data_IF_301948726143
#
_entry.id   IF_301948726143
#
_cell.length_a   1.000
_cell.length_b   1.000
_cell.length_c   1.000
_cell.angle_alpha   90.00
_cell.angle_beta   90.00
_cell.angle_gamma   90.00
#
_symmetry.space_group_name_H-M   'P 1'
#
loop_
_entity.id
_entity.type
_entity.pdbx_description
1 polymer ?
#
# COMPACT_ATOMS: atom_id res chain seq x y z
N UNK A 1 -8.97 59.02 9.12
CA UNK A 1 -8.31 58.14 8.90
C UNK A 1 -8.03 57.62 10.24
N UNK A 2 -8.52 56.37 10.87
CA UNK A 2 -7.72 56.04 12.33
C UNK A 2 -6.41 55.17 11.37
N UNK A 3 -5.32 55.63 11.89
CA UNK A 3 -3.85 54.54 12.45
C UNK A 3 -4.38 53.79 12.95
N UNK A 4 -3.69 52.33 12.06
CA UNK A 4 -3.65 50.78 13.06
C UNK A 4 -2.64 50.51 13.87
N UNK A 5 -2.89 50.49 15.03
CA UNK A 5 -1.85 50.25 16.13
C UNK A 5 -0.84 48.97 16.26
N UNK A 6 0.28 49.10 15.76
CA UNK A 6 1.50 48.22 15.28
C UNK A 6 0.97 47.32 16.04
N UNK A 7 0.36 46.79 17.70
CA UNK A 7 -0.04 45.65 18.46
C UNK A 7 -0.98 44.68 17.59
N UNK A 8 -1.77 45.38 16.32
CA UNK A 8 -3.09 45.02 15.75
C UNK A 8 -2.41 44.23 14.33
N UNK A 9 -1.18 44.98 14.37
CA UNK A 9 -0.67 44.75 12.58
C UNK A 9 -0.05 43.26 13.28
N UNK A 10 0.93 43.36 13.86
CA UNK A 10 1.71 42.03 14.43
C UNK A 10 0.67 40.62 14.80
N UNK A 11 -0.46 41.14 15.51
CA UNK A 11 -1.61 39.85 15.98
C UNK A 11 -2.51 39.25 14.39
N UNK A 12 -2.24 40.46 13.74
CA UNK A 12 -3.02 39.64 12.33
C UNK A 12 -1.95 39.15 11.39
N UNK A 13 -0.28 39.55 11.54
CA UNK A 13 0.54 38.61 10.52
C UNK A 13 0.55 37.27 11.33
N UNK A 14 0.32 37.39 12.24
CA UNK A 14 0.22 35.83 13.03
C UNK A 14 -0.64 35.02 12.45
N UNK A 15 -1.94 35.29 12.97
CA UNK A 15 -2.69 34.64 12.29
C UNK A 15 -2.72 33.98 11.03
N UNK A 16 -2.85 34.67 9.81
CA UNK A 16 -2.65 34.64 7.97
C UNK A 16 -1.22 33.52 8.43
N UNK A 17 -0.44 33.04 8.91
CA UNK A 17 1.05 32.18 9.01
C UNK A 17 0.03 30.99 10.14
N UNK A 18 -0.73 30.93 10.58
CA UNK A 18 -1.41 29.86 10.73
C UNK A 18 -2.48 28.90 9.83
N UNK A 19 -3.00 30.30 9.29
CA UNK A 19 -4.08 29.43 8.17
C UNK A 19 -2.93 28.57 7.12
N UNK A 20 -1.96 29.25 6.71
CA UNK A 20 -0.97 28.48 5.94
C UNK A 20 -0.29 27.00 6.15
N UNK A 21 0.27 26.73 7.43
CA UNK A 21 0.65 25.71 7.79
C UNK A 21 -0.70 24.81 7.90
N UNK A 22 -1.55 25.06 7.96
CA UNK A 22 -3.01 23.90 7.86
C UNK A 22 -3.01 23.33 6.72
N UNK A 23 -3.06 24.16 5.76
CA UNK A 23 -3.42 23.85 4.25
C UNK A 23 -2.28 23.21 3.47
N UNK A 24 -1.33 22.78 4.18
CA UNK A 24 0.29 21.91 3.72
C UNK A 24 0.19 20.87 4.38
N UNK A 25 -0.66 20.39 5.16
CA UNK A 25 -1.30 19.16 5.56
C UNK A 25 -1.60 18.48 4.56
N UNK A 26 -0.61 17.48 4.28
CA UNK A 26 -0.64 16.43 3.01
C UNK A 26 -1.68 15.83 2.74
N UNK A 27 -2.81 15.53 1.91
CA UNK A 27 -4.03 14.82 1.79
C UNK A 27 -3.11 13.38 1.04
N UNK A 28 -2.12 13.25 1.52
CA UNK A 28 -1.23 11.72 0.95
C UNK A 28 -1.71 10.98 2.55
N UNK A 29 -2.84 10.41 2.73
CA UNK A 29 -2.74 9.39 3.80
C UNK A 29 -1.62 8.48 3.63
N UNK A 30 -0.29 8.54 4.27
CA UNK A 30 0.38 7.97 4.60
C UNK A 30 0.11 6.48 4.68
N UNK A 31 0.28 5.61 4.02
CA UNK A 31 0.48 3.98 4.32
C UNK A 31 2.02 3.28 4.67
N UNK A 32 2.29 4.66 5.23
CA UNK A 32 3.89 4.66 5.76
C UNK A 32 4.37 3.83 6.88
N UNK A 33 3.40 3.17 8.02
CA UNK A 33 4.27 2.50 9.15
C UNK A 33 3.12 1.61 9.82
N UNK A 34 1.83 1.09 9.07
CA UNK A 34 1.08 -0.19 9.75
C UNK A 34 1.47 -1.79 9.05
N UNK A 35 1.74 -1.59 8.00
CA UNK A 35 1.96 -2.97 6.96
C UNK A 35 3.73 -3.13 6.91
N UNK A 36 3.59 -4.45 6.87
CA UNK A 36 5.21 -5.10 6.50
C UNK A 36 5.15 -5.27 5.12
N UNK A 37 6.00 -5.56 4.37
CA UNK A 37 6.16 -6.00 2.95
C UNK A 37 5.60 -7.10 2.74
N UNK A 38 5.36 -8.02 3.08
CA UNK A 38 4.63 -9.27 3.07
C UNK A 38 3.31 -8.54 2.99
N UNK A 39 2.53 -8.28 4.00
CA UNK A 39 1.14 -7.59 4.31
C UNK A 39 0.59 -6.63 2.60
N UNK A 40 2.37 -5.89 2.27
CA UNK A 40 1.15 -5.09 1.75
C UNK A 40 1.21 -5.57 -0.09
N UNK A 41 2.32 -6.67 -0.10
CA UNK A 41 2.32 -7.65 -1.18
C UNK A 41 1.22 -8.46 -1.33
N UNK A 42 0.78 -9.15 -0.04
CA UNK A 42 -0.50 -9.86 -0.23
C UNK A 42 -1.60 -9.30 -0.87
N UNK A 43 -1.48 -7.76 -0.13
CA UNK A 43 -3.05 -6.75 -0.51
C UNK A 43 -3.03 -6.12 -1.65
N UNK A 44 -1.69 -5.95 -2.77
CA UNK A 44 -1.89 -5.80 -3.84
C UNK A 44 -1.83 -6.82 -4.35
N UNK A 45 -1.56 -8.16 -4.77
CA UNK A 45 -1.11 -9.11 -5.97
C UNK A 45 -2.12 -10.07 -5.51
N UNK A 46 -2.72 -10.53 -4.30
CA UNK A 46 -3.94 -11.26 -3.82
C UNK A 46 -5.28 -10.60 -3.42
N UNK A 47 -4.84 -9.28 -3.38
CA UNK A 47 -6.23 -8.99 -2.95
C UNK A 47 -6.68 -9.28 -1.41
N UNK A 48 -5.63 -9.72 -0.96
CA UNK A 48 -5.95 -9.72 0.60
C UNK A 48 -5.20 -9.12 2.04
N UNK A 49 -6.11 -9.49 3.02
CA UNK A 49 -5.38 -8.43 4.17
C UNK A 49 -6.19 -6.99 4.20
N UNK A 50 -5.90 -6.66 5.92
CA UNK A 50 -6.40 -4.77 5.43
C UNK A 50 -5.41 -4.30 4.84
N UNK A 51 -4.54 -4.21 4.42
CA UNK A 51 -3.20 -3.67 3.13
C UNK A 51 -4.40 -3.56 2.13
N UNK A 52 -5.16 -4.59 1.33
CA UNK A 52 -5.47 -4.13 -0.01
C UNK A 52 -6.88 -3.06 0.57
N UNK A 53 -7.77 -3.15 1.72
CA UNK A 53 -8.93 -2.51 2.05
C UNK A 53 -8.09 -1.14 1.67
N UNK A 54 -7.11 -0.38 2.17
CA UNK A 54 -6.81 0.78 2.37
C UNK A 54 -6.32 1.28 1.44
N UNK A 55 -6.23 0.58 0.29
CA UNK A 55 -6.06 1.15 -1.40
C UNK A 55 -7.37 1.24 -2.06
N UNK A 56 -7.78 2.64 -2.18
CA UNK A 56 -8.96 3.26 -2.50
C UNK A 56 -9.03 2.40 -3.93
N UNK A 57 -8.34 2.03 -4.81
CA UNK A 57 -8.18 1.83 -6.03
C UNK A 57 -8.63 0.07 -6.01
N UNK A 58 -7.95 -0.73 -5.37
CA UNK A 58 -8.71 -1.89 -4.87
C UNK A 58 -9.96 -2.45 -4.15
N UNK A 59 -10.33 -1.67 -3.23
CA UNK A 59 -10.97 -1.86 -2.85
C UNK A 59 -12.66 -1.98 -3.35
N UNK A 60 -12.82 -1.73 -4.63
CA UNK A 60 -13.78 -2.02 -5.52
C UNK A 60 -13.79 -3.45 -6.03
N UNK A 61 -12.59 -4.11 -6.28
CA UNK A 61 -12.08 -5.38 -6.74
C UNK A 61 -12.11 -6.13 -5.99
N UNK A 62 -11.85 -5.78 -4.23
CA UNK A 62 -11.60 -6.85 -3.33
C UNK A 62 -12.94 -8.01 -3.07
N UNK A 63 -14.03 -6.67 -2.79
CA UNK A 63 -15.00 -7.43 -2.29
C UNK A 63 -15.53 -8.37 -3.17
N UNK A 64 -15.92 -8.18 -4.65
CA UNK A 64 -16.11 -9.29 -5.17
C UNK A 64 -15.41 -10.61 -5.36
N UNK A 65 -14.12 -10.21 -5.33
CA UNK A 65 -13.41 -11.41 -5.60
C UNK A 65 -13.32 -12.50 -4.23
N UNK A 66 -13.42 -11.83 -3.31
CA UNK A 66 -13.78 -12.25 -1.95
C UNK A 66 -15.14 -13.28 -1.55
N UNK A 67 -16.20 -12.59 -2.38
CA UNK A 67 -17.65 -12.58 -2.17
C UNK A 67 -17.52 -14.11 -3.50
N UNK A 68 -16.59 -14.10 -3.99
CA UNK A 68 -16.75 -15.52 -4.99
C UNK A 68 -15.90 -16.71 -4.37
N UNK A 69 -14.55 -16.02 -3.97
CA UNK A 69 -13.51 -17.23 -2.95
C UNK A 69 -14.92 -17.93 -1.91
N UNK A 70 -15.48 -17.16 -1.08
CA UNK A 70 -16.23 -17.67 0.26
C UNK A 70 -17.19 -18.56 -0.36
N UNK A 71 -17.75 -18.17 -1.60
CA UNK A 71 -18.57 -19.55 -2.10
C UNK A 71 -18.65 -20.76 -2.90
N UNK A 72 -16.96 -20.48 -2.35
CA UNK A 72 -16.22 -21.83 -3.13
C UNK A 72 -16.67 -23.13 -1.88
N UNK A 73 -16.02 -24.54 -2.58
CA UNK A 73 -16.42 -25.21 -1.18
C UNK A 73 -14.54 -25.09 -0.33
N UNK A 74 -14.26 -25.58 0.69
CA UNK A 74 -13.59 -25.70 2.07
C UNK A 74 -12.74 -25.91 1.32
N UNK A 75 -12.23 -26.47 0.28
CA UNK A 75 -11.40 -27.60 -0.29
C UNK A 75 -10.45 -26.64 -1.13
N UNK A 76 -11.52 -26.21 -1.72
CA UNK A 76 -11.00 -25.10 -2.89
C UNK A 76 -10.58 -23.52 -2.37
N UNK A 77 -10.98 -23.27 -1.33
CA UNK A 77 -10.52 -21.81 -0.24
C UNK A 77 -9.21 -22.66 0.29
N UNK A 78 -8.95 -23.55 1.07
CA UNK A 78 -7.65 -23.76 1.37
C UNK A 78 -7.19 -24.24 0.02
N UNK A 79 -7.00 -24.68 -0.57
CA UNK A 79 -5.82 -24.95 -2.19
C UNK A 79 -5.49 -23.48 -2.21
N UNK A 80 -6.41 -22.31 -2.79
CA UNK A 80 -5.70 -21.30 -2.63
C UNK A 80 -5.45 -20.38 -1.58
N UNK A 81 -5.52 -20.49 -0.37
CA UNK A 81 -4.63 -20.18 0.54
C UNK A 81 -3.22 -21.07 0.22
N UNK A 82 -3.13 -21.83 0.43
CA UNK A 82 -1.88 -23.09 0.35
C UNK A 82 -1.14 -22.55 -0.87
N UNK A 83 -1.47 -21.89 -2.69
CA UNK A 83 -0.64 -21.90 -3.51
C UNK A 83 -0.10 -20.45 -3.13
N UNK A 84 -0.66 -19.70 -2.61
CA UNK A 84 -0.80 -18.04 -2.36
C UNK A 84 0.52 -18.04 -1.13
N UNK A 85 0.29 -18.83 0.28
CA UNK A 85 1.54 -19.31 1.18
C UNK A 85 2.77 -19.63 0.33
N UNK A 86 2.50 -20.98 -0.50
CA UNK A 86 3.78 -21.16 -1.21
C UNK A 86 4.47 -20.32 -1.79
N UNK A 87 3.88 -19.43 -2.82
CA UNK A 87 4.68 -18.35 -3.26
C UNK A 87 5.44 -17.13 -3.02
N UNK A 88 4.72 -17.26 -1.46
CA UNK A 88 5.45 -15.60 -0.94
C UNK A 88 6.64 -16.85 -0.18
N UNK A 89 6.42 -18.40 0.16
CA UNK A 89 7.95 -18.80 1.23
C UNK A 89 8.64 -19.24 -0.58
N UNK A 90 8.48 -19.27 -1.95
CA UNK A 90 9.62 -19.39 -2.37
C UNK A 90 9.95 -18.03 -2.96
N UNK A 91 9.13 -16.71 -2.59
CA UNK A 91 9.87 -15.47 -3.06
C UNK A 91 10.85 -15.34 -1.87
N UNK A 92 10.90 -15.81 -0.54
CA UNK A 92 11.76 -15.28 0.53
C UNK A 92 13.02 -16.13 0.20
N UNK A 93 12.62 -17.61 -0.04
CA UNK A 93 13.78 -18.65 -0.54
C UNK A 93 14.72 -18.08 -1.81
N UNK A 94 14.12 -17.70 -2.82
CA UNK A 94 14.63 -16.77 -3.31
C UNK A 94 15.29 -15.46 -3.45
N UNK A 95 14.45 -14.49 -2.68
CA UNK A 95 15.37 -12.99 -1.98
C UNK A 95 14.71 -12.92 -0.61
N UNK A 96 15.60 -12.89 0.33
CA UNK A 96 15.02 -13.02 1.43
C UNK A 96 14.51 -11.27 1.66
N UNK A 97 15.16 -10.22 1.49
CA UNK A 97 15.04 -9.05 1.50
C UNK A 97 14.13 -8.21 0.30
N UNK A 98 13.48 -8.93 -0.10
CA UNK A 98 12.58 -9.25 -1.59
C UNK A 98 11.30 -8.09 -0.67
N UNK A 99 10.86 -8.69 0.36
CA UNK A 99 9.48 -7.73 1.21
C UNK A 99 10.29 -6.50 1.58
N UNK A 100 11.06 -6.50 2.21
CA UNK A 100 11.73 -4.72 2.89
C UNK A 100 12.27 -3.99 1.54
N UNK A 101 12.35 -4.58 0.94
CA UNK A 101 12.60 -3.60 -0.42
C UNK A 101 11.83 -3.44 -1.09
N UNK A 102 10.47 -4.08 -1.52
CA UNK A 102 9.46 -3.63 -2.11
C UNK A 102 8.34 -2.84 -1.20
N UNK A 103 8.36 -3.32 -0.09
CA UNK A 103 7.74 -1.97 0.90
C UNK A 103 8.55 -0.39 1.03
N UNK A 104 9.87 -0.84 0.99
CA UNK A 104 10.61 0.96 0.29
C UNK A 104 10.19 1.66 -0.56
N UNK A 105 9.99 0.86 -1.28
CA UNK A 105 9.72 1.12 -2.94
C UNK A 105 8.37 1.70 -3.06
N UNK A 106 7.31 0.70 -2.56
CA UNK A 106 5.93 1.32 -2.73
C UNK A 106 5.80 2.30 -1.98
N UNK A 107 6.12 2.47 -0.74
CA UNK A 107 5.89 3.52 0.25
C UNK A 107 6.98 5.07 -0.53
N UNK A 108 7.81 5.17 -1.35
CA UNK A 108 8.28 6.00 -2.36
C UNK A 108 7.03 6.99 -2.68
N UNK A 109 7.43 8.34 -2.53
CA UNK A 109 6.73 9.11 -3.48
C UNK A 109 7.20 9.45 -4.85
N UNK A 110 7.96 8.83 -5.36
CA UNK A 110 8.20 9.30 -6.51
C UNK A 110 7.68 7.46 -7.00
N UNK A 111 6.69 7.83 -8.65
CA UNK A 111 5.47 7.28 -9.10
C UNK A 111 6.83 5.88 -9.98
N UNK A 112 7.92 6.31 -10.63
CA UNK A 112 8.27 5.31 -11.33
C UNK A 112 9.23 4.39 -10.24
N UNK A 113 9.26 4.73 -8.79
CA UNK A 113 9.95 3.57 -7.99
C UNK A 113 8.95 2.69 -7.65
N UNK A 114 7.64 3.17 -7.95
CA UNK A 114 6.25 2.09 -7.20
C UNK A 114 5.79 1.38 -8.01
N UNK A 115 6.12 2.18 -10.02
CA UNK A 115 5.88 1.19 -10.65
C UNK A 115 7.11 0.48 -11.44
N UNK A 116 8.18 0.27 -10.90
CA UNK A 116 8.81 -0.58 -10.56
C UNK A 116 8.80 -1.78 -9.75
N UNK A 117 8.64 -1.17 -8.57
CA UNK A 117 8.39 -2.14 -7.36
C UNK A 117 6.97 -3.11 -7.47
N UNK A 118 6.05 -2.34 -8.33
CA UNK A 118 4.72 -3.74 -8.92
C UNK A 118 5.45 -4.45 -10.53
N UNK A 119 6.05 -3.51 -10.99
CA UNK A 119 6.44 -4.71 -12.30
C UNK A 119 7.07 -5.59 -11.65
N UNK A 120 8.72 -5.42 -10.68
CA UNK A 120 9.14 -6.41 -10.27
C UNK A 120 8.03 -7.38 -9.49
N UNK A 121 7.61 -7.02 -8.76
CA UNK A 121 6.31 -7.97 -7.91
C UNK A 121 5.48 -8.66 -8.97
N UNK A 122 4.94 -8.33 -9.89
CA UNK A 122 4.64 -8.93 -11.41
C UNK A 122 5.21 -10.10 -11.81
N UNK A 123 6.93 -9.80 -11.86
CA UNK A 123 7.62 -10.94 -12.87
C UNK A 123 8.38 -11.86 -11.35
N UNK A 124 8.22 -11.53 -10.23
CA UNK A 124 8.59 -12.75 -9.51
C UNK A 124 7.12 -14.00 -9.01
N UNK A 125 6.16 -12.86 -8.94
CA UNK A 125 5.05 -14.21 -9.21
C UNK A 125 5.16 -15.25 -10.19
N UNK A 126 5.42 -14.33 -11.39
CA UNK A 126 5.60 -15.08 -12.49
C UNK A 126 7.08 -16.65 -12.20
N UNK A 127 7.98 -15.84 -11.84
CA UNK A 127 9.21 -16.80 -12.06
C UNK A 127 8.65 -17.48 -10.95
N UNK A 128 8.10 -17.65 -9.74
CA UNK A 128 7.86 -18.49 -8.45
C UNK A 128 6.82 -19.31 -8.89
N UNK A 129 5.39 -18.85 -9.61
CA UNK A 129 4.17 -19.10 -9.98
C UNK A 129 4.53 -20.46 -11.15
N UNK A 130 5.71 -20.25 -11.79
CA UNK A 130 6.24 -21.13 -13.33
C UNK A 130 6.90 -22.13 -12.64
N UNK A 131 7.95 -22.15 -11.50
CA UNK A 131 8.44 -22.75 -10.68
C UNK A 131 8.17 -23.39 -9.71
N UNK A 132 6.71 -23.28 -9.51
CA UNK A 132 6.03 -24.25 -8.61
C UNK A 132 5.76 -25.27 -8.81
N UNK A 133 5.77 -26.09 -8.30
CA UNK A 133 6.09 -27.83 -9.13
C UNK A 133 4.68 -28.43 -9.65
N UNK A 134 4.68 -28.86 -10.71
CA UNK A 134 3.75 -29.99 -10.85
C UNK A 134 3.75 -31.19 -10.48
#
# INVERSE_FOLDING_TARGET
MKSLNIKTIIALSTLVTSIFLISYGNNNEAIQEYYSGEEIFRGIFFLEGEAAYDLTVLRAKVNPINETINTKSIEIQKLSRDIKDEIIEEIKNLNPDFFDDFRKHINSTDHHTIDLAITNGSEIIKIVGLNSKK
#
